data_IF_861998613178
#
_entry.id   IF_861998613178
#
_cell.length_a   1.000
_cell.length_b   1.000
_cell.length_c   1.000
_cell.angle_alpha   90.00
_cell.angle_beta   90.00
_cell.angle_gamma   90.00
#
_symmetry.space_group_name_H-M   'P 1'
#
loop_
_entity.id
_entity.type
_entity.pdbx_description
1 polymer ?
#
# COMPACT_ATOMS: atom_id res chain seq x y z
N UNK A 1 3.19 -1.71 3.43
CA UNK A 1 3.07 -1.98 4.45
C UNK A 1 4.26 -2.40 5.57
N UNK A 2 3.85 -2.30 6.84
CA UNK A 2 5.17 -1.88 8.09
C UNK A 2 4.24 -2.45 9.22
N UNK A 3 4.82 -3.12 9.89
CA UNK A 3 4.43 -3.74 11.18
C UNK A 3 3.26 -4.70 11.66
N UNK A 4 3.17 -6.06 10.27
CA UNK A 4 2.01 -6.65 10.49
C UNK A 4 2.10 -8.19 10.74
N UNK A 5 0.20 -8.36 11.12
CA UNK A 5 0.67 -10.01 11.28
C UNK A 5 0.48 -11.26 9.88
N UNK A 6 -0.19 -10.42 9.83
CA UNK A 6 -0.52 -11.46 8.24
C UNK A 6 -0.85 -10.60 7.06
N UNK A 7 -1.24 -11.34 5.55
CA UNK A 7 -1.68 -10.28 4.65
C UNK A 7 -1.19 -9.08 4.19
N UNK A 8 -0.22 -9.03 3.41
CA UNK A 8 0.26 -7.73 3.42
C UNK A 8 1.21 -7.86 1.49
N UNK A 9 0.04 -8.60 0.49
CA UNK A 9 -1.55 -8.55 0.76
C UNK A 9 -1.79 -10.53 1.48
N UNK A 10 -2.70 -10.48 1.23
CA UNK A 10 -3.40 -12.34 0.92
C UNK A 10 -4.39 -12.21 -0.34
N UNK A 11 -4.24 -12.87 -1.38
CA UNK A 11 -5.34 -12.72 -2.42
C UNK A 11 -5.41 -13.99 -2.63
N UNK A 12 -6.87 -13.48 -3.06
CA UNK A 12 -7.76 -15.34 -3.46
C UNK A 12 -8.95 -14.81 -4.82
N UNK A 13 -8.52 -15.46 -5.61
CA UNK A 13 -9.81 -14.66 -6.42
C UNK A 13 -9.65 -15.62 -7.90
N UNK A 14 -10.46 -15.06 -9.42
CA UNK A 14 -10.00 -15.63 -10.38
C UNK A 14 -9.05 -15.23 -11.33
N UNK A 15 -9.63 -15.40 -12.53
CA UNK A 15 -8.57 -14.90 -14.04
C UNK A 15 -8.05 -13.45 -13.70
N UNK A 16 -7.79 -13.10 -13.31
CA UNK A 16 -7.19 -11.44 -13.50
C UNK A 16 -5.78 -11.35 -13.28
N UNK A 17 -4.83 -10.58 -13.63
CA UNK A 17 -3.36 -9.58 -13.51
C UNK A 17 -3.10 -9.53 -11.77
N UNK A 18 -2.76 -10.05 -11.50
CA UNK A 18 -2.42 -9.22 -10.51
C UNK A 18 -1.21 -8.53 -10.35
N UNK A 19 -1.19 -7.29 -10.63
CA UNK A 19 0.06 -5.97 -10.59
C UNK A 19 0.81 -5.81 -9.11
N UNK A 20 1.60 -6.43 -8.83
CA UNK A 20 2.27 -5.80 -7.11
C UNK A 20 3.53 -5.38 -7.02
N UNK A 21 3.65 -3.92 -7.06
CA UNK A 21 5.05 -3.79 -7.52
C UNK A 21 5.07 -1.94 -6.66
N UNK A 22 6.39 -2.13 -6.45
CA UNK A 22 7.33 -0.81 -6.18
C UNK A 22 6.73 -0.42 -4.41
N UNK A 23 6.51 -2.15 -4.06
CA UNK A 23 6.00 -2.14 -2.71
C UNK A 23 6.60 -2.23 -1.34
N UNK A 24 7.08 -1.18 -0.72
CA UNK A 24 7.74 -1.38 0.56
C UNK A 24 6.85 -2.32 1.65
N UNK A 25 7.53 -3.93 1.76
CA UNK A 25 6.68 -4.58 3.15
C UNK A 25 8.13 -4.75 3.91
N UNK A 26 7.48 -4.53 5.04
CA UNK A 26 7.92 -4.21 6.53
C UNK A 26 7.85 -5.16 7.51
N UNK A 27 8.50 -6.05 8.46
CA UNK A 27 8.26 -6.15 10.04
C UNK A 27 7.24 -7.25 9.96
N UNK A 28 7.01 -8.37 9.20
CA UNK A 28 5.79 -9.17 9.19
C UNK A 28 6.15 -10.38 9.91
N UNK A 29 5.16 -10.67 10.63
CA UNK A 29 5.12 -11.98 11.69
C UNK A 29 4.81 -13.69 10.40
N UNK A 30 4.04 -13.32 9.39
CA UNK A 30 3.65 -14.38 8.82
C UNK A 30 3.54 -13.93 7.34
N UNK A 31 3.02 -14.57 6.58
CA UNK A 31 3.39 -14.70 4.89
C UNK A 31 2.55 -13.59 3.96
N UNK A 32 2.81 -13.03 2.84
CA UNK A 32 2.18 -12.94 1.96
C UNK A 32 1.70 -14.07 1.30
N UNK A 33 0.44 -14.09 1.38
CA UNK A 33 -0.20 -15.26 0.49
C UNK A 33 -0.89 -14.96 -0.81
N UNK A 34 -0.44 -15.71 -1.67
CA UNK A 34 -1.07 -15.55 -3.39
C UNK A 34 -1.74 -16.64 -3.11
N UNK A 35 -3.05 -16.43 -4.37
CA UNK A 35 -4.13 -17.45 -4.56
C UNK A 35 -5.03 -16.89 -5.43
N UNK A 36 -4.76 -17.54 -7.21
CA UNK A 36 -5.29 -16.39 -7.96
C UNK A 36 -4.52 -17.22 -9.32
N UNK A 37 -4.81 -16.64 -10.54
CA UNK A 37 -4.58 -17.25 -11.54
C UNK A 37 -2.96 -16.53 -12.13
N UNK A 38 -2.54 -14.96 -11.97
CA UNK A 38 -1.49 -14.68 -12.51
C UNK A 38 -1.39 -13.73 -11.52
N UNK A 39 0.09 -13.54 -11.78
CA UNK A 39 0.59 -12.80 -10.57
C UNK A 39 2.33 -11.93 -11.57
N UNK A 40 1.74 -10.92 -11.01
CA UNK A 40 3.49 -10.03 -11.42
C UNK A 40 3.91 -9.36 -9.98
N UNK A 41 5.17 -9.95 -9.20
CA UNK A 41 5.71 -9.23 -8.50
C UNK A 41 7.25 -8.55 -8.40
N UNK A 42 6.72 -7.38 -8.75
CA UNK A 42 8.13 -6.64 -9.43
C UNK A 42 8.71 -5.36 -7.78
N UNK A 43 10.37 -5.78 -8.47
CA UNK A 43 10.67 -4.53 -7.80
C UNK A 43 10.13 -4.17 -5.98
N UNK A 44 9.47 -5.51 -5.19
CA UNK A 44 9.30 -4.64 -3.95
C UNK A 44 10.44 -4.86 -3.01
N UNK A 45 10.48 -4.09 -1.97
CA UNK A 45 11.75 -4.28 -1.31
C UNK A 45 11.08 -4.91 0.04
N UNK A 46 10.87 -6.10 0.62
CA UNK A 46 11.24 -6.89 1.94
C UNK A 46 11.81 -6.92 3.08
N UNK A 47 11.99 -6.11 3.73
CA UNK A 47 12.37 -6.06 5.22
C UNK A 47 11.85 -6.46 6.22
N UNK A 48 13.17 -8.01 6.62
CA UNK A 48 12.45 -8.17 7.73
C UNK A 48 12.80 -7.33 9.00
N UNK A 49 11.83 -7.81 10.09
CA UNK A 49 11.83 -6.48 11.09
C UNK A 49 11.69 -7.50 12.42
N UNK A 50 11.90 -6.54 13.59
CA UNK A 50 11.63 -7.66 15.04
C UNK A 50 10.74 -8.57 15.06
N UNK A 51 9.77 -8.38 14.27
CA UNK A 51 8.42 -9.04 14.55
C UNK A 51 8.52 -10.61 13.23
N UNK A 52 9.52 -10.41 12.44
CA UNK A 52 9.64 -11.81 11.57
C UNK A 52 9.46 -12.90 12.12
N UNK A 53 8.79 -13.82 11.50
CA UNK A 53 8.23 -14.72 11.76
C UNK A 53 8.91 -16.07 11.16
N UNK A 54 8.77 -17.14 11.62
CA UNK A 54 9.36 -18.62 10.96
C UNK A 54 9.56 -18.64 9.40
N UNK A 55 8.35 -18.38 9.19
CA UNK A 55 8.31 -18.49 7.50
C UNK A 55 8.56 -18.15 6.34
N UNK A 56 8.98 -18.68 5.04
CA UNK A 56 9.09 -17.80 3.91
C UNK A 56 8.12 -16.46 4.09
N UNK A 57 8.52 -15.06 3.06
CA UNK A 57 8.37 -14.21 3.21
C UNK A 57 6.87 -14.33 2.42
N UNK A 58 6.79 -14.85 1.13
CA UNK A 58 5.78 -15.51 0.64
C UNK A 58 4.94 -16.91 0.47
N UNK A 59 3.89 -17.38 0.23
CA UNK A 59 3.25 -18.51 0.11
C UNK A 59 2.20 -18.24 -0.56
N UNK A 60 2.31 -19.42 -1.60
CA UNK A 60 1.25 -20.09 -2.27
C UNK A 60 0.50 -20.81 -1.09
N UNK A 61 -0.56 -20.52 -1.63
CA UNK A 61 -2.21 -21.04 -0.85
C UNK A 61 -3.18 -20.84 -1.49
N UNK A 62 -3.74 -21.77 -2.33
CA UNK A 62 -4.94 -22.17 -2.84
C UNK A 62 -5.86 -23.57 -2.24
N UNK A 63 -7.01 -23.18 -2.40
CA UNK A 63 -8.23 -24.00 -1.88
C UNK A 63 -8.05 -24.47 -3.56
N UNK A 64 -8.13 -24.29 -4.46
CA UNK A 64 -8.19 -25.05 -6.11
C UNK A 64 -7.59 -26.80 -5.95
N UNK A 65 -8.37 -27.86 -6.37
CA UNK A 65 -7.56 -29.18 -6.56
C UNK A 65 -6.90 -29.53 -7.56
N UNK A 66 -6.56 -28.01 -8.21
CA UNK A 66 -4.96 -28.64 -9.35
C UNK A 66 -4.72 -26.87 -9.28
N UNK A 67 -3.58 -26.49 -9.10
CA UNK A 67 -2.99 -25.41 -9.34
C UNK A 67 -3.73 -24.56 -10.37
N UNK A 68 -3.55 -23.59 -10.18
CA UNK A 68 -4.07 -22.82 -11.24
C UNK A 68 -3.47 -21.26 -11.15
N UNK A 69 -2.59 -20.76 -10.07
CA UNK A 69 -1.68 -19.97 -10.01
C UNK A 69 -0.10 -19.89 -11.00
N UNK A 70 0.09 -18.54 -11.59
CA UNK A 70 1.22 -18.76 -12.36
C UNK A 70 1.28 -16.99 -11.81
N UNK A 71 2.92 -17.30 -11.52
CA UNK A 71 3.74 -15.90 -11.25
C UNK A 71 5.05 -15.46 -11.75
N UNK A 72 5.20 -14.45 -12.04
CA UNK A 72 6.40 -13.72 -12.30
C UNK A 72 7.01 -13.07 -11.53
N UNK A 73 8.07 -13.27 -11.05
CA UNK A 73 8.93 -12.30 -9.81
C UNK A 73 10.29 -12.14 -10.36
N UNK A 74 10.34 -10.40 -10.23
CA UNK A 74 11.79 -10.34 -10.59
C UNK A 74 11.71 -8.46 -9.62
N UNK A 75 13.42 -8.40 -9.66
CA UNK A 75 13.91 -7.65 -8.91
C UNK A 75 13.43 -7.02 -7.83
N UNK A 76 12.75 -8.02 -7.27
CA UNK A 76 12.24 -8.17 -5.28
C UNK A 76 13.07 -7.79 -4.49
N UNK A 77 13.76 -7.54 -4.07
CA UNK A 77 14.72 -7.08 -2.44
C UNK A 77 14.64 -7.85 -1.60
N UNK A 78 14.89 -8.79 -0.19
CA UNK A 78 15.20 -9.02 0.33
C UNK A 78 16.01 -8.87 1.72
N UNK A 79 15.99 -7.73 2.16
CA UNK A 79 16.83 -7.57 2.76
C UNK A 79 16.59 -7.92 4.44
N UNK A 80 17.62 -8.69 5.61
CA UNK A 80 17.91 -9.21 6.63
C UNK A 80 16.90 -10.31 6.24
N UNK A 81 17.34 -10.99 5.15
CA UNK A 81 16.54 -12.46 4.91
C UNK A 81 18.32 -13.24 3.98
N UNK A 82 18.04 -14.55 3.85
CA UNK A 82 19.35 -14.94 2.86
C UNK A 82 19.25 -14.49 1.71
N UNK A 83 20.24 -14.06 0.80
CA UNK A 83 21.08 -13.80 0.32
C UNK A 83 20.28 -14.35 -1.10
N UNK A 84 20.33 -15.73 -1.05
CA UNK A 84 19.27 -16.71 -2.21
C UNK A 84 18.41 -16.08 -3.03
N UNK A 85 17.73 -15.30 -1.61
CA UNK A 85 15.87 -14.73 -2.50
C UNK A 85 16.70 -13.65 -3.11
N UNK A 86 17.35 -12.95 -2.80
CA UNK A 86 17.91 -12.23 -3.83
C UNK A 86 18.66 -12.08 -5.10
N UNK A 87 18.94 -13.35 -5.48
CA UNK A 87 19.63 -14.22 -6.41
C UNK A 87 18.52 -14.97 -7.59
N UNK A 88 17.88 -15.12 -6.63
CA UNK A 88 16.00 -15.84 -7.03
C UNK A 88 15.06 -15.42 -6.36
N UNK A 89 14.14 -14.82 -7.00
CA UNK A 89 13.36 -14.55 -6.02
C UNK A 89 11.97 -15.57 -5.98
N UNK A 90 12.23 -16.61 -6.40
CA UNK A 90 11.23 -17.85 -6.06
C UNK A 90 11.54 -18.54 -5.16
N UNK A 91 13.58 -18.40 -4.57
CA UNK A 91 13.13 -19.14 -3.22
C UNK A 91 12.81 -18.62 -2.04
N UNK A 92 12.13 -17.49 -2.20
CA UNK A 92 11.58 -16.24 -1.37
C UNK A 92 9.54 -16.38 -1.18
N UNK A 93 9.46 -17.88 -1.85
CA UNK A 93 7.86 -18.39 -1.66
C UNK A 93 7.87 -19.80 -1.21
N UNK A 94 7.09 -19.83 -0.42
CA UNK A 94 6.77 -21.62 -0.21
C UNK A 94 5.53 -21.76 -0.91
N UNK A 95 6.13 -22.67 -2.47
CA UNK A 95 5.14 -23.10 -2.99
C UNK A 95 4.32 -24.26 -2.59
N UNK A 96 5.05 -25.51 -1.92
CA UNK A 96 4.83 -27.13 -1.81
C UNK A 96 4.08 -27.18 -0.53
N UNK A 97 4.27 -26.13 0.92
CA UNK A 97 3.05 -26.50 1.79
C UNK A 97 1.69 -26.36 1.72
N UNK A 98 1.06 -27.90 2.38
CA UNK A 98 -0.18 -27.98 2.49
C UNK A 98 -0.84 -28.00 3.82
N UNK A 99 -1.77 -27.73 4.04
CA UNK A 99 -2.39 -27.50 5.73
C UNK A 99 -3.00 -29.40 5.63
N UNK A 100 -2.81 -29.98 6.91
CA UNK A 100 -2.73 -30.92 7.53
C UNK A 100 -4.06 -31.62 7.33
N UNK A 101 -5.47 -30.65 7.11
CA UNK A 101 -6.76 -30.63 6.98
C UNK A 101 -7.23 -30.19 5.16
N UNK A 102 -6.05 -30.21 4.40
CA UNK A 102 -6.18 -30.60 2.76
C UNK A 102 -7.04 -29.41 2.64
N UNK A 103 -7.08 -28.13 3.39
CA UNK A 103 -8.12 -27.14 3.04
C UNK A 103 -7.21 -26.09 2.34
N UNK A 104 -5.91 -26.36 2.17
CA UNK A 104 -4.90 -25.82 1.32
C UNK A 104 -3.94 -26.46 0.71
N UNK A 105 -4.27 -26.09 -0.59
CA UNK A 105 -2.77 -27.39 -1.34
C UNK A 105 -1.33 -26.58 -1.95
N UNK A 106 -0.71 -27.07 -2.02
CA UNK A 106 0.74 -26.78 -2.90
C UNK A 106 0.85 -27.08 -4.19
N UNK A 107 2.01 -26.14 -5.08
CA UNK A 107 2.13 -26.22 -6.21
C UNK A 107 3.79 -26.59 -6.48
N UNK A 108 4.12 -26.91 -7.55
CA UNK A 108 5.67 -26.82 -7.77
C UNK A 108 6.39 -25.69 -8.39
N UNK A 109 7.43 -25.44 -8.72
CA UNK A 109 8.01 -23.97 -9.21
C UNK A 109 7.63 -24.26 -11.14
N UNK A 110 7.57 -25.87 -11.44
CA UNK A 110 7.46 -25.95 -12.98
C UNK A 110 6.21 -25.57 -13.57
N UNK A 111 5.32 -25.73 -12.84
CA UNK A 111 3.73 -25.22 -12.68
C UNK A 111 3.51 -23.39 -12.51
N UNK A 112 4.30 -22.76 -11.26
CA UNK A 112 4.01 -21.60 -11.02
C UNK A 112 4.56 -20.50 -11.54
N UNK A 113 6.35 -20.83 -11.78
CA UNK A 113 6.94 -20.05 -13.06
C UNK A 113 6.56 -19.51 -14.00
N UNK A 114 6.32 -18.22 -14.25
CA UNK A 114 6.17 -17.82 -15.32
C UNK A 114 7.75 -16.86 -15.97
N UNK A 115 8.08 -17.34 -17.46
CA UNK A 115 9.24 -16.95 -18.15
C UNK A 115 9.31 -15.05 -18.05
N UNK A 116 8.00 -14.64 -18.33
CA UNK A 116 7.11 -13.12 -18.62
C UNK A 116 6.21 -12.63 -17.86
N UNK A 117 6.73 -11.68 -17.94
CA UNK A 117 5.68 -10.73 -17.29
C UNK A 117 3.66 -10.57 -17.89
N UNK A 118 3.42 -11.04 -17.02
CA UNK A 118 1.84 -11.05 -17.58
C UNK A 118 1.25 -9.56 -18.17
N UNK A 119 0.29 -9.28 -18.88
CA UNK A 119 0.00 -8.15 -19.60
C UNK A 119 -1.28 -7.10 -18.12
N UNK A 120 -0.99 -6.59 -17.69
CA UNK A 120 -1.62 -6.10 -16.27
C UNK A 120 -2.60 -5.16 -17.33
N UNK A 121 -2.72 -5.38 -18.42
CA UNK A 121 -3.94 -4.48 -19.57
C UNK A 121 -3.57 -2.58 -18.88
N UNK A 122 -4.91 -2.13 -19.38
CA UNK A 122 -4.73 -0.46 -18.88
C UNK A 122 -4.49 0.00 -18.60
N UNK A 123 -4.34 -0.28 -16.82
CA UNK A 123 -3.42 0.04 -15.62
C UNK A 123 -2.21 -0.93 -15.59
N UNK A 124 -1.78 -1.22 -16.48
CA UNK A 124 -0.06 -1.65 -16.08
C UNK A 124 0.65 -0.38 -15.78
N UNK A 125 1.50 -0.78 -14.84
CA UNK A 125 3.04 -0.15 -14.60
C UNK A 125 3.54 0.43 -15.51
N UNK A 126 3.76 1.64 -16.25
CA UNK A 126 4.66 2.01 -17.41
C UNK A 126 5.84 1.75 -16.92
N UNK A 127 6.34 2.92 -15.58
CA UNK A 127 7.32 3.10 -14.92
C UNK A 127 7.57 2.23 -13.65
N UNK A 128 8.29 1.49 -13.63
CA UNK A 128 8.68 0.78 -12.47
C UNK A 128 10.19 1.00 -12.02
N UNK A 129 9.89 1.53 -10.29
CA UNK A 129 11.38 1.63 -9.68
C UNK A 129 12.02 0.85 -9.40
N UNK A 130 13.02 0.75 -8.86
CA UNK A 130 14.28 -0.72 -8.63
C UNK A 130 13.65 -0.52 -7.36
N UNK A 131 13.31 -2.02 -6.11
CA UNK A 131 13.35 -1.84 -5.23
C UNK A 131 13.78 -1.06 -3.83
N UNK A 132 14.68 -0.72 -4.58
CA UNK A 132 15.66 0.66 -3.62
C UNK A 132 14.41 1.69 -3.38
N UNK A 133 14.48 1.86 -4.84
CA UNK A 133 13.98 3.33 -5.46
C UNK A 133 12.62 2.91 -4.63
N UNK A 134 11.59 2.18 -4.84
CA UNK A 134 10.78 1.88 -4.10
C UNK A 134 10.67 1.77 -2.27
N UNK A 135 11.63 1.54 -1.76
CA UNK A 135 11.67 1.50 -0.76
C UNK A 135 11.89 3.44 -0.17
N UNK A 136 12.62 4.04 -0.53
CA UNK A 136 13.12 5.55 -0.72
C UNK A 136 11.53 6.26 -0.85
N UNK A 137 10.65 6.03 -1.97
CA UNK A 137 9.49 6.51 -2.61
C UNK A 137 8.74 6.41 -1.60
N UNK A 138 8.50 5.11 -1.14
CA UNK A 138 7.63 4.85 0.30
C UNK A 138 7.87 5.60 1.36
N UNK A 139 8.89 5.52 2.03
CA UNK A 139 9.42 6.36 3.20
C UNK A 139 9.19 8.09 2.33
N UNK A 140 9.78 8.35 1.42
CA UNK A 140 9.10 9.61 1.26
C UNK A 140 7.75 10.28 1.20
N UNK A 141 6.56 9.58 0.64
CA UNK A 141 5.76 9.88 -0.38
C UNK A 141 4.24 8.95 0.16
N UNK A 142 4.87 8.03 0.84
CA UNK A 142 3.25 7.41 1.55
C UNK A 142 2.47 8.10 2.63
N UNK A 143 1.58 7.74 3.10
CA UNK A 143 0.28 8.33 3.75
C UNK A 143 0.56 10.04 3.55
N UNK A 144 -0.08 10.42 4.75
CA UNK A 144 -0.37 11.99 4.79
C UNK A 144 1.18 13.02 4.37
N UNK A 145 2.05 12.95 3.30
CA UNK A 145 3.30 13.25 2.88
C UNK A 145 3.21 14.60 2.96
N UNK A 146 2.48 15.76 2.86
CA UNK A 146 2.42 17.00 2.67
C UNK A 146 3.17 17.41 3.93
N UNK A 147 2.65 17.14 4.81
CA UNK A 147 2.94 17.45 6.40
C UNK A 147 2.75 16.02 7.34
N UNK A 148 3.97 15.66 7.85
CA UNK A 148 3.86 14.41 8.90
C UNK A 148 3.83 14.93 10.19
N UNK A 149 3.19 14.04 11.23
CA UNK A 149 2.85 14.12 12.13
C UNK A 149 4.15 13.49 12.95
N UNK A 150 3.46 13.78 14.61
CA UNK A 150 4.81 12.87 15.26
C UNK A 150 4.53 11.46 14.93
N UNK A 151 3.34 10.75 14.24
CA UNK A 151 2.93 9.37 14.78
C UNK A 151 3.51 8.79 13.06
N UNK A 152 3.41 9.90 11.71
CA UNK A 152 4.04 9.84 10.72
C UNK A 152 5.37 9.34 10.85
N UNK A 153 6.08 10.27 11.49
CA UNK A 153 7.58 10.08 11.64
C UNK A 153 8.11 9.14 12.55
N UNK A 154 7.32 8.46 13.70
CA UNK A 154 7.77 7.20 14.46
C UNK A 154 7.77 5.82 13.44
N UNK A 155 6.74 6.55 12.66
CA UNK A 155 6.51 4.83 11.99
C UNK A 155 7.37 4.58 10.80
N UNK A 156 7.83 5.68 10.10
CA UNK A 156 9.38 5.81 9.17
C UNK A 156 10.75 5.90 9.90
N UNK A 157 10.64 6.59 10.48
CA UNK A 157 11.77 6.17 12.39
C UNK A 157 11.80 4.09 12.16
N UNK A 158 10.92 3.98 12.70
CA UNK A 158 10.50 2.43 13.06
C UNK A 158 11.16 1.83 11.74
N UNK A 159 10.64 1.71 10.80
CA UNK A 159 11.48 1.40 9.43
C UNK A 159 12.70 1.43 9.24
N UNK A 160 12.95 2.75 9.22
CA UNK A 160 14.85 3.29 9.18
C UNK A 160 15.41 1.76 10.32
N UNK A 161 14.79 2.74 11.21
CA UNK A 161 15.97 1.91 12.53
C UNK A 161 15.95 0.34 12.58
N UNK A 162 14.74 -0.68 11.88
CA UNK A 162 14.55 -1.37 12.27
C UNK A 162 14.03 -1.95 13.57
N UNK A 163 13.16 -1.29 14.08
CA UNK A 163 12.53 -0.93 16.08
C UNK A 163 10.98 -1.20 15.70
N UNK A 164 10.27 -1.97 14.54
CA UNK A 164 9.05 -1.91 14.13
C UNK A 164 8.19 -2.83 15.59
N UNK A 165 6.97 -2.49 15.85
CA UNK A 165 6.71 -3.73 16.75
C UNK A 165 5.01 -3.21 16.56
N UNK A 166 4.00 -4.33 16.78
CA UNK A 166 2.41 -4.11 17.44
C UNK A 166 2.57 -3.48 18.29
N UNK A 167 1.53 -2.44 18.79
CA UNK A 167 1.15 -2.12 19.86
C UNK A 167 0.34 -2.58 20.50
N UNK A 168 0.20 -2.71 22.13
CA UNK A 168 -0.98 -3.34 22.72
C UNK A 168 -1.16 -2.05 23.20
N UNK A 169 -1.03 -1.25 23.78
CA UNK A 169 -1.54 0.17 24.06
C UNK A 169 -0.88 1.39 23.29
N UNK A 170 -2.30 2.43 22.98
CA UNK A 170 -1.78 4.39 22.90
C UNK A 170 -0.51 4.40 23.76
N UNK A 171 -0.68 4.20 24.79
CA UNK A 171 0.45 4.72 25.83
C UNK A 171 2.11 4.26 25.62
N UNK A 172 2.11 3.26 25.10
CA UNK A 172 3.33 2.98 24.40
C UNK A 172 4.15 3.38 23.03
N UNK A 173 3.11 4.24 22.57
CA UNK A 173 3.51 5.90 21.81
C UNK A 173 3.29 6.94 22.16
N UNK A 174 3.53 7.32 23.84
CA UNK A 174 2.80 8.77 24.19
C UNK A 174 1.45 8.98 24.35
N UNK A 175 0.32 7.72 23.98
CA UNK A 175 -1.22 8.14 24.26
C UNK A 175 -1.64 8.58 22.96
N UNK A 176 -3.01 9.22 22.93
CA UNK A 176 -4.18 9.86 21.67
C UNK A 176 -3.36 11.17 21.73
N UNK A 177 -3.18 11.48 20.20
CA UNK A 177 -2.44 12.96 20.10
C UNK A 177 -4.08 13.95 20.50
N UNK A 178 -3.37 14.93 20.94
CA UNK A 178 -3.97 16.42 21.08
C UNK A 178 -4.63 16.83 20.17
N UNK A 179 -5.51 16.79 19.46
CA UNK A 179 -6.10 17.71 18.76
C UNK A 179 -6.66 18.95 19.31
N UNK A 180 -5.82 20.40 18.91
CA UNK A 180 -7.08 21.68 19.70
C UNK A 180 -8.16 21.54 19.06
N UNK A 181 -8.89 21.79 19.63
CA UNK A 181 -10.50 22.64 18.96
C UNK A 181 -10.22 23.92 18.41
N UNK A 182 -10.11 24.07 16.69
CA UNK A 182 -10.12 25.18 16.08
C UNK A 182 -11.40 25.52 16.01
N UNK A 183 -11.50 26.76 16.21
CA UNK A 183 -13.18 27.96 15.63
C UNK A 183 -12.65 28.62 14.62
N UNK A 184 -13.51 28.24 13.23
CA UNK A 184 -13.06 29.47 12.26
C UNK A 184 -13.88 30.60 12.77
N UNK A 185 -13.61 31.45 12.39
CA UNK A 185 -14.33 33.17 12.46
C UNK A 185 -16.06 32.81 11.91
N UNK A 186 -16.82 33.61 12.31
CA UNK A 186 -18.39 33.81 11.81
C UNK A 186 -17.98 34.49 9.98
N UNK A 187 -18.17 33.89 9.09
CA UNK A 187 -17.99 34.36 7.73
C UNK A 187 -16.54 33.62 7.17
N UNK A 188 -15.65 32.71 7.65
CA UNK A 188 -14.81 31.94 7.47
C UNK A 188 -15.41 30.78 5.96
N UNK A 189 -16.77 30.51 6.05
CA UNK A 189 -17.32 29.95 5.12
C UNK A 189 -18.80 30.36 5.22
N UNK A 190 -19.74 31.10 4.56
CA UNK A 190 -21.03 31.41 5.13
C UNK A 190 -21.83 31.14 4.70
N UNK A 191 -21.54 30.32 3.86
CA UNK A 191 -23.11 29.68 3.06
C UNK A 191 -22.94 27.80 3.39
N UNK A 192 -22.06 28.17 3.71
CA UNK A 192 -21.78 26.28 4.95
C UNK A 192 -21.64 24.96 3.60
N UNK A 193 -21.12 25.61 2.26
CA UNK A 193 -20.68 24.52 1.38
C UNK A 193 -19.40 23.72 1.76
N UNK A 194 -18.65 24.02 2.31
CA UNK A 194 -17.36 23.40 2.81
C UNK A 194 -16.39 23.85 1.81
N UNK A 195 -16.57 25.39 1.23
CA UNK A 195 -15.55 26.05 0.97
C UNK A 195 -14.88 27.05 1.36
N UNK A 196 -13.90 27.66 1.97
CA UNK A 196 -13.84 29.12 2.46
C UNK A 196 -14.26 30.29 1.32
N UNK A 197 -14.75 31.05 2.11
CA UNK A 197 -15.08 32.56 1.31
C UNK A 197 -14.19 33.28 0.45
N UNK A 198 -13.05 33.23 1.11
CA UNK A 198 -11.88 33.64 0.72
C UNK A 198 -11.68 33.21 -0.58
N UNK A 199 -11.62 31.78 -0.64
CA UNK A 199 -10.81 30.83 -1.97
C UNK A 199 -12.25 30.70 -2.91
N UNK A 200 -13.70 30.71 -2.62
CA UNK A 200 -14.48 31.27 -3.31
C UNK A 200 -14.56 32.44 -4.23
N UNK A 201 -14.37 33.05 -3.61
CA UNK A 201 -13.93 34.95 -4.71
C UNK A 201 -12.42 34.83 -5.39
N UNK A 202 -11.28 34.06 -5.10
CA UNK A 202 -10.28 34.07 -5.56
C UNK A 202 -11.37 33.32 -6.99
N UNK A 203 -11.57 32.22 -6.66
CA UNK A 203 -12.03 31.18 -7.67
C UNK A 203 -13.14 31.85 -8.71
N UNK A 204 -13.65 32.60 -8.50
CA UNK A 204 -15.04 33.71 -9.21
C UNK A 204 -16.23 32.63 -8.71
N UNK A 205 -16.37 32.03 -7.70
CA UNK A 205 -17.37 31.47 -6.81
C UNK A 205 -18.25 33.12 -5.91
N UNK A 206 -19.40 32.24 -5.51
CA UNK A 206 -20.07 32.88 -4.98
C UNK A 206 -20.58 32.55 -3.36
N UNK A 207 -19.69 33.66 -2.01
CA UNK A 207 -19.69 32.49 -0.78
C UNK A 207 -21.46 32.95 -0.02
N UNK A 208 -22.08 33.08 -0.71
CA UNK A 208 -23.89 33.59 -0.25
C UNK A 208 -24.72 32.39 -1.28
N UNK A 209 -23.76 31.23 -1.94
CA UNK A 209 -24.62 30.51 -2.46
C UNK A 209 -24.12 28.47 -2.46
N UNK A 210 -25.22 28.04 -1.41
CA UNK A 210 -24.23 26.87 -0.75
C UNK A 210 -24.56 25.74 -2.20
N UNK A 211 -24.95 25.85 -3.51
CA UNK A 211 -25.39 24.92 -4.55
C UNK A 211 -23.99 24.92 -5.32
N UNK A 212 -23.19 26.32 -4.95
CA UNK A 212 -22.02 26.33 -6.38
C UNK A 212 -20.93 25.43 -5.66
N UNK A 213 -20.56 25.10 -4.81
CA UNK A 213 -19.55 24.18 -4.43
C UNK A 213 -19.89 22.85 -4.89
N UNK A 214 -21.37 22.04 -5.37
CA UNK A 214 -21.63 21.01 -6.03
C UNK A 214 -21.75 21.34 -7.47
N UNK A 215 -21.29 22.12 -7.67
CA UNK A 215 -21.38 22.77 -9.35
C UNK A 215 -20.04 22.34 -10.34
N UNK A 216 -19.80 22.16 -11.14
CA UNK A 216 -18.57 22.02 -12.01
C UNK A 216 -18.50 22.76 -13.10
N UNK A 217 -17.68 23.57 -12.45
CA UNK A 217 -17.55 25.33 -13.44
C UNK A 217 -16.69 25.39 -14.46
N UNK A 218 -16.12 24.26 -14.14
CA UNK A 218 -15.09 24.07 -16.16
C UNK A 218 -15.47 23.20 -16.98
N UNK A 219 -16.61 22.01 -16.64
CA UNK A 219 -17.13 20.53 -17.28
C UNK A 219 -15.83 19.68 -17.57
N UNK A 220 -15.03 19.76 -16.14
CA UNK A 220 -13.96 18.51 -16.44
C UNK A 220 -14.29 17.20 -15.54
N UNK A 221 -15.56 17.14 -15.10
CA UNK A 221 -16.10 16.10 -13.84
C UNK A 221 -15.45 16.27 -12.92
N UNK A 222 -15.64 17.26 -12.27
CA UNK A 222 -15.15 17.51 -10.56
C UNK A 222 -15.71 18.76 -10.25
N UNK A 223 -16.68 18.29 -9.00
CA UNK A 223 -16.78 19.63 -8.39
C UNK A 223 -16.12 20.77 -7.95
N UNK A 224 -16.61 21.69 -8.00
CA UNK A 224 -15.69 22.84 -7.08
C UNK A 224 -15.18 23.10 -6.09
N UNK A 225 -15.75 21.84 -4.87
CA UNK A 225 -15.47 21.35 -3.60
C UNK A 225 -14.12 20.72 -3.71
N UNK A 226 -14.19 19.66 -4.66
CA UNK A 226 -12.86 18.66 -5.07
C UNK A 226 -11.85 19.33 -5.43
N UNK A 227 -11.59 20.28 -6.47
CA UNK A 227 -11.28 21.09 -6.22
C UNK A 227 -10.72 22.19 -5.62
N UNK A 228 -11.25 22.29 -4.45
CA UNK A 228 -10.57 23.17 -3.45
C UNK A 228 -9.83 22.43 -2.81
N UNK A 229 -10.48 20.87 -1.96
CA UNK A 229 -9.73 19.98 -1.99
C UNK A 229 -8.74 19.50 -2.06
N UNK A 230 -8.69 19.71 -3.49
CA UNK A 230 -7.34 19.11 -4.27
C UNK A 230 -6.23 20.27 -4.36
N UNK A 231 -6.58 21.21 -4.32
CA UNK A 231 -5.93 22.33 -4.17
C UNK A 231 -5.03 22.64 -3.33
N UNK A 232 -5.64 22.06 -1.70
CA UNK A 232 -5.36 21.76 -0.36
C UNK A 232 -3.67 20.84 -0.22
N UNK A 233 -3.57 20.41 -1.36
CA UNK A 233 -2.89 19.07 -1.35
C UNK A 233 -1.58 19.36 -2.05
N UNK A 234 -1.48 20.34 -2.71
CA UNK A 234 -0.35 20.40 -3.76
C UNK A 234 0.81 20.86 -2.92
N UNK A 235 2.16 21.08 -3.22
CA UNK A 235 3.62 21.02 -2.86
C UNK A 235 4.31 22.11 -3.43
#
# INVERSE_FOLDING_TARGET
YATSRNRHPSTAGGSQVMEFANNLNYNWSGCHNLSGEQYNLLNNYYKAGPMKGERLPIRYKSKALKPVSHGYFSGNHFEGLPEEYNRDNYAAIDLESSEPDGKYRGTTRDFFEASDRFDAGKYKLTRIETAQEAYESCLKQSGCSLLRDTVDERLIESIRNNTGKVIDSQRQVGGWDRYPSIVRPSGFDTDRDGIPDEWERTSGLNPNDPVDGNQDRDDDGFTNLEDYLNGLTQK
#
